data_IF_019356262984
#
_entry.id   IF_019356262984
#
_cell.length_a   1.000
_cell.length_b   1.000
_cell.length_c   1.000
_cell.angle_alpha   90.00
_cell.angle_beta   90.00
_cell.angle_gamma   90.00
#
_symmetry.space_group_name_H-M   'P 1'
#
loop_
_entity.id
_entity.type
_entity.pdbx_description
1 polymer ?
#
# COMPACT_ATOMS: atom_id res chain seq x y z
N UNK A 1 0.68 3.98 4.97
CA UNK A 1 -0.54 2.94 5.19
C UNK A 1 -0.71 1.54 4.07
N UNK A 2 -0.72 2.25 3.26
CA UNK A 2 -0.87 0.77 1.84
C UNK A 2 -0.18 0.44 1.85
N UNK A 3 1.43 0.74 1.14
CA UNK A 3 2.90 -0.01 0.88
C UNK A 3 3.02 -0.92 2.59
N UNK A 4 2.78 -0.25 4.03
CA UNK A 4 3.24 -1.14 5.16
C UNK A 4 2.24 -2.20 5.15
N UNK A 5 0.78 -2.35 4.92
CA UNK A 5 -0.41 -3.27 4.85
C UNK A 5 -0.10 -4.74 3.84
N UNK A 6 0.68 -4.32 2.69
CA UNK A 6 -0.06 -5.10 1.44
C UNK A 6 0.92 -4.68 -0.09
N UNK A 7 1.44 -3.34 0.41
CA UNK A 7 2.02 -2.40 -1.09
C UNK A 7 3.49 -2.56 -1.49
N UNK A 8 4.56 -3.81 -1.03
CA UNK A 8 5.24 -4.25 -1.28
C UNK A 8 5.91 -5.61 -0.72
N UNK A 9 7.08 -6.09 -1.26
CA UNK A 9 7.67 -7.50 -0.82
C UNK A 9 7.56 -8.10 0.81
N UNK A 10 8.23 -6.92 1.36
CA UNK A 10 8.67 -6.84 3.45
C UNK A 10 7.37 -6.13 3.53
N UNK A 11 5.68 -6.14 3.56
CA UNK A 11 5.06 -5.36 3.81
C UNK A 11 3.99 -6.79 4.30
N UNK A 12 3.32 -6.35 5.68
CA UNK A 12 2.85 -7.34 6.35
C UNK A 12 1.98 -8.37 6.10
N UNK A 13 0.86 -8.03 5.16
CA UNK A 13 0.56 -9.26 4.41
C UNK A 13 1.36 -10.24 3.77
N UNK A 14 2.13 -9.74 2.91
CA UNK A 14 3.76 -10.91 2.30
C UNK A 14 4.25 -11.71 3.68
N UNK A 15 4.47 -10.53 4.77
CA UNK A 15 5.43 -11.56 5.31
C UNK A 15 4.52 -12.71 6.40
N UNK A 16 3.12 -12.07 6.90
CA UNK A 16 2.22 -13.06 7.08
C UNK A 16 1.79 -14.46 6.38
N UNK A 17 1.25 -14.15 5.61
CA UNK A 17 0.03 -14.31 4.88
C UNK A 17 1.44 -15.59 3.63
N UNK A 18 2.38 -15.04 3.45
CA UNK A 18 3.03 -16.04 2.38
C UNK A 18 4.24 -16.32 2.78
N UNK A 19 5.22 -15.72 3.94
CA UNK A 19 6.32 -16.42 3.99
C UNK A 19 6.11 -17.17 5.39
N UNK A 20 5.15 -16.69 6.29
CA UNK A 20 4.95 -17.49 7.54
C UNK A 20 4.27 -18.64 7.59
N UNK A 21 3.09 -18.00 6.59
CA UNK A 21 1.54 -19.32 6.65
C UNK A 21 2.15 -19.87 5.36
N UNK A 22 2.87 -19.57 4.37
CA UNK A 22 2.86 -20.32 2.95
C UNK A 22 1.18 -20.43 2.39
N UNK A 23 0.24 -19.52 2.65
CA UNK A 23 -0.95 -19.82 1.86
C UNK A 23 -1.58 -19.34 0.88
N UNK A 24 -0.34 -18.82 0.09
CA UNK A 24 -0.35 -17.97 -0.99
C UNK A 24 1.60 -18.15 -1.53
N UNK A 25 1.14 -17.84 -2.95
CA UNK A 25 2.60 -17.37 -3.64
C UNK A 25 2.64 -15.98 -3.37
N UNK A 26 1.95 -15.27 -3.11
CA UNK A 26 1.56 -13.27 -3.24
C UNK A 26 0.35 -12.64 -2.65
N UNK A 27 0.61 -11.86 -2.25
CA UNK A 27 -0.70 -11.14 -2.00
C UNK A 27 -0.41 -9.64 -2.00
N UNK A 28 -1.09 -8.88 -1.87
CA UNK A 28 -0.77 -7.71 -2.29
C UNK A 28 -2.49 -7.05 -1.99
N UNK A 29 -1.52 -5.32 -1.44
CA UNK A 29 -3.03 -4.30 -1.29
C UNK A 29 -2.51 -3.26 -2.13
N UNK A 30 -3.48 -2.08 -2.85
CA UNK A 30 -3.27 -1.08 -3.99
C UNK A 30 -4.49 -0.50 -3.94
N UNK A 31 -4.00 1.50 -3.80
CA UNK A 31 -4.67 2.09 -4.12
C UNK A 31 -5.16 2.47 -5.29
N UNK A 32 -6.08 2.08 -6.25
CA UNK A 32 -6.16 2.31 -7.29
C UNK A 32 -7.02 3.70 -7.39
N UNK A 33 -5.86 5.04 -7.85
CA UNK A 33 -6.48 6.34 -8.54
C UNK A 33 -7.04 6.68 -9.52
N UNK A 34 -8.11 6.66 -10.11
CA UNK A 34 -9.31 6.92 -11.11
C UNK A 34 -8.78 8.49 -11.21
N UNK A 35 -9.55 9.24 -12.41
CA UNK A 35 -9.90 10.37 -12.70
C UNK A 35 -11.53 10.45 -11.83
N UNK A 36 -11.87 10.03 -11.54
CA UNK A 36 -13.55 10.59 -10.53
C UNK A 36 -13.63 9.23 -9.28
N UNK A 37 -12.82 8.98 -8.89
CA UNK A 37 -12.64 8.29 -7.44
C UNK A 37 -11.40 7.34 -7.80
N UNK A 38 -11.61 6.55 -6.45
CA UNK A 38 -10.23 5.53 -6.07
C UNK A 38 -10.88 4.63 -5.46
N UNK A 39 -10.15 3.48 -5.46
CA UNK A 39 -10.67 2.29 -4.71
C UNK A 39 -9.25 2.00 -3.92
N UNK A 40 -9.66 1.24 -2.53
CA UNK A 40 -8.28 0.39 -2.11
C UNK A 40 -8.96 -1.08 -2.46
N UNK A 41 -7.49 -2.08 -2.57
CA UNK A 41 -7.84 -3.15 -2.70
C UNK A 41 -7.13 -4.34 -2.07
N UNK A 42 -7.46 -4.84 -1.23
CA UNK A 42 -6.38 -6.45 -0.98
C UNK A 42 -6.61 -7.66 -2.43
N UNK A 43 -6.12 -8.64 -2.39
CA UNK A 43 -5.99 -9.43 -3.62
C UNK A 43 -4.89 -10.54 -3.38
N UNK A 44 -5.73 -11.53 -3.58
CA UNK A 44 -4.31 -13.16 -3.30
C UNK A 44 -5.73 -13.92 -4.17
N UNK A 45 -4.40 -15.18 -4.19
CA UNK A 45 -5.23 -16.11 -4.86
C UNK A 45 -4.69 -17.44 -4.04
N UNK A 46 -5.53 -17.85 -3.32
CA UNK A 46 -5.11 -18.83 -2.28
C UNK A 46 -6.46 -20.74 -2.47
N UNK A 47 -5.74 -21.63 -2.31
CA UNK A 47 -6.18 -22.98 -2.30
C UNK A 47 -7.70 -22.67 -1.39
N UNK A 48 -8.74 -23.70 -1.77
CA UNK A 48 -10.21 -23.37 -1.26
C UNK A 48 -10.23 -23.33 0.66
N UNK A 49 -9.63 -24.35 0.58
CA UNK A 49 -9.37 -25.16 2.07
C UNK A 49 -9.39 -24.22 2.95
N UNK A 50 -8.35 -23.16 2.47
CA UNK A 50 -7.60 -22.34 3.16
C UNK A 50 -7.88 -21.02 3.33
N UNK A 51 -9.01 -20.61 2.30
CA UNK A 51 -9.50 -19.53 2.15
C UNK A 51 -10.42 -18.66 3.45
N UNK A 52 -10.76 -19.08 4.60
CA UNK A 52 -11.42 -19.06 5.93
C UNK A 52 -10.29 -17.97 6.59
N UNK A 53 -8.87 -18.98 6.93
CA UNK A 53 -8.12 -18.96 7.47
C UNK A 53 -7.35 -17.41 6.75
N UNK A 54 -7.01 -17.51 5.49
CA UNK A 54 -6.49 -16.28 4.76
C UNK A 54 -7.03 -15.01 5.10
N UNK A 55 -8.30 -14.96 4.84
CA UNK A 55 -9.12 -14.04 5.23
C UNK A 55 -9.01 -13.56 6.35
N UNK A 56 -9.26 -14.52 7.45
CA UNK A 56 -9.07 -14.27 8.99
C UNK A 56 -7.71 -13.66 9.22
N UNK A 57 -6.48 -13.95 8.53
CA UNK A 57 -5.64 -13.06 8.93
C UNK A 57 -5.60 -12.13 7.76
N UNK A 58 -5.99 -11.56 6.86
CA UNK A 58 -6.03 -10.28 6.40
C UNK A 58 -6.61 -9.61 7.23
N UNK A 59 -7.44 -9.52 8.03
CA UNK A 59 -8.58 -8.50 9.08
C UNK A 59 -7.47 -8.36 10.06
N UNK A 60 -6.79 -9.54 10.75
CA UNK A 60 -6.11 -9.40 11.87
C UNK A 60 -4.73 -7.85 11.55
N UNK A 61 -4.01 -8.55 10.49
CA UNK A 61 -3.37 -7.39 9.98
C UNK A 61 -3.89 -6.05 9.81
N UNK A 62 -4.93 -5.64 9.33
CA UNK A 62 -5.85 -4.58 9.19
C UNK A 62 -6.20 -3.96 10.20
N UNK A 63 -6.49 -4.78 11.67
CA UNK A 63 -6.71 -4.60 12.86
C UNK A 63 -5.75 -3.84 13.70
N UNK A 64 -4.67 -4.62 13.59
CA UNK A 64 -3.49 -4.49 14.23
C UNK A 64 -2.97 -3.41 13.71
N UNK A 65 -2.96 -2.75 11.94
CA UNK A 65 -2.39 -1.56 11.62
C UNK A 65 -3.21 -0.34 12.30
N UNK A 66 -4.87 -0.61 12.03
CA UNK A 66 -5.83 0.39 13.26
C UNK A 66 -5.59 0.68 14.83
N UNK A 67 -5.26 -0.70 15.12
CA UNK A 67 -5.07 -0.63 16.55
C UNK A 67 -3.81 -0.46 17.32
N UNK A 68 -2.63 -0.98 16.61
CA UNK A 68 -1.39 -0.51 17.11
C UNK A 68 -0.63 0.23 16.06
N UNK A 69 0.55 1.43 16.58
CA UNK A 69 0.92 1.97 16.31
C UNK A 69 2.21 1.00 15.41
N UNK A 70 2.24 1.87 14.33
CA UNK A 70 3.83 1.20 13.40
C UNK A 70 4.95 1.70 14.15
N UNK A 71 6.15 0.48 14.52
CA UNK A 71 7.27 1.15 14.64
C UNK A 71 7.97 1.86 13.90
N UNK A 72 9.18 3.17 14.39
CA UNK A 72 9.60 3.99 13.42
C UNK A 72 10.59 3.14 12.71
N UNK A 73 11.45 1.98 13.07
CA UNK A 73 11.69 1.54 12.20
C UNK A 73 11.12 0.95 10.96
N UNK A 74 10.00 0.05 11.15
CA UNK A 74 8.92 0.17 10.17
C UNK A 74 8.75 1.23 9.22
N UNK A 75 8.54 2.17 9.85
CA UNK A 75 7.97 3.61 8.84
C UNK A 75 9.00 3.59 7.95
N UNK A 76 10.20 3.96 8.98
CA UNK A 76 11.49 4.50 7.95
C UNK A 76 11.89 3.20 6.70
N UNK A 77 12.11 2.17 7.11
CA UNK A 77 12.11 1.21 6.15
C UNK A 77 11.42 2.00 4.73
N UNK A 78 9.75 1.94 4.84
CA UNK A 78 8.80 2.19 4.12
C UNK A 78 9.14 3.51 3.49
N UNK A 79 9.87 4.42 4.03
CA UNK A 79 9.75 5.93 3.20
C UNK A 79 11.27 5.54 2.34
N UNK A 80 12.04 5.19 2.77
CA UNK A 80 13.44 4.69 2.41
C UNK A 80 13.04 4.00 0.84
N UNK A 81 12.62 2.64 1.16
CA UNK A 81 11.53 2.30 -0.31
C UNK A 81 11.05 2.98 -1.05
N UNK A 82 9.92 3.76 -0.53
CA UNK A 82 9.58 4.60 -1.54
C UNK A 82 10.19 6.04 -1.81
N UNK A 83 11.24 5.77 -1.64
CA UNK A 83 12.22 7.17 -1.62
C UNK A 83 13.05 6.77 -3.19
N UNK A 84 13.44 5.35 -2.60
CA UNK A 84 14.08 4.65 -3.71
C UNK A 84 13.63 4.66 -5.12
N UNK A 85 12.25 3.96 -4.88
CA UNK A 85 11.37 3.65 -5.84
C UNK A 85 10.91 4.89 -6.70
N UNK A 86 10.62 5.99 -6.19
CA UNK A 86 10.34 7.42 -7.11
C UNK A 86 11.38 7.72 -7.68
N UNK A 87 12.51 7.64 -6.58
CA UNK A 87 13.82 8.27 -7.34
C UNK A 87 14.11 7.44 -9.12
N UNK A 88 14.10 6.23 -8.85
CA UNK A 88 14.45 4.72 -9.60
C UNK A 88 13.35 5.23 -11.02
N UNK A 89 11.97 5.69 -10.55
CA UNK A 89 11.05 5.44 -11.71
C UNK A 89 11.16 7.06 -12.56
N UNK A 90 12.24 7.80 -12.28
CA UNK A 90 12.71 9.14 -13.31
C UNK A 90 14.05 9.14 -13.91
N UNK A 91 14.51 7.79 -14.02
CA UNK A 91 15.85 7.63 -14.64
C UNK A 91 15.52 7.52 -15.91
N UNK A 92 14.82 8.13 -16.68
CA UNK A 92 14.35 7.95 -18.08
C UNK A 92 13.65 9.21 -18.74
N UNK A 93 14.18 9.62 -19.64
CA UNK A 93 13.13 10.72 -20.34
C UNK A 93 11.88 10.36 -20.60
N UNK A 94 11.49 9.02 -20.98
CA UNK A 94 10.16 8.65 -20.89
C UNK A 94 9.11 9.01 -19.12
N UNK A 95 10.06 7.94 -19.01
CA UNK A 95 9.68 8.25 -17.50
C UNK A 95 9.51 9.19 -17.11
N UNK A 96 9.55 10.59 -16.87
CA UNK A 96 9.50 11.70 -16.59
C UNK A 96 8.82 12.36 -17.43
N UNK A 97 8.70 12.09 -18.55
CA UNK A 97 7.10 12.25 -19.55
C UNK A 97 6.12 11.50 -19.10
N UNK A 98 5.72 10.72 -18.77
CA UNK A 98 4.78 9.99 -17.78
C UNK A 98 4.17 10.45 -16.75
N UNK A 99 5.23 11.11 -15.69
CA UNK A 99 4.64 12.10 -14.51
C UNK A 99 4.35 13.08 -15.14
N UNK A 100 5.00 14.10 -16.77
CA UNK A 100 4.21 15.20 -16.73
C UNK A 100 2.80 15.17 -17.36
N UNK A 101 2.49 13.78 -18.25
CA UNK A 101 1.09 13.55 -18.41
C UNK A 101 0.09 13.37 -17.25
N UNK A 102 0.79 12.42 -16.29
CA UNK A 102 -0.39 12.57 -15.08
C UNK A 102 -0.50 13.94 -14.18
N UNK A 103 0.39 15.15 -14.14
CA UNK A 103 0.37 16.36 -13.54
C UNK A 103 -0.99 16.65 -14.52
N UNK A 104 -0.58 16.56 -16.26
CA UNK A 104 -1.51 16.88 -16.54
C UNK A 104 -2.61 16.07 -16.78
N UNK A 105 -3.19 15.06 -16.80
CA UNK A 105 -4.44 14.40 -16.80
C UNK A 105 -5.55 14.55 -15.54
N UNK A 106 -4.23 14.45 -14.70
CA UNK A 106 -4.89 14.81 -13.00
C UNK A 106 -5.33 15.84 -12.44
N UNK A 107 -4.78 16.60 -13.36
CA UNK A 107 -4.92 18.37 -12.82
C UNK A 107 -4.41 18.49 -11.44
N UNK A 108 -2.59 17.97 -11.54
CA UNK A 108 -2.05 18.30 -10.37
C UNK A 108 -0.94 19.78 -9.98
N UNK A 109 -0.38 19.89 -9.22
CA UNK A 109 -0.21 20.97 -9.17
C UNK A 109 1.24 20.87 -9.48
N UNK A 110 2.00 21.91 -10.16
CA UNK A 110 3.68 21.50 -11.14
C UNK A 110 4.48 21.02 -10.34
N UNK A 111 4.43 21.59 -8.97
CA UNK A 111 5.41 21.24 -7.87
C UNK A 111 5.12 19.72 -7.27
N UNK A 112 3.45 19.16 -7.61
CA UNK A 112 3.45 17.91 -6.62
C UNK A 112 4.89 16.83 -6.74
N UNK A 113 5.17 16.63 -7.80
CA UNK A 113 6.31 15.67 -7.63
C UNK A 113 7.58 16.14 -6.67
N UNK A 114 8.44 17.24 -7.21
CA UNK A 114 8.98 17.71 -6.54
C UNK A 114 8.87 17.70 -4.94
N UNK A 115 7.54 18.07 -4.39
CA UNK A 115 7.28 17.60 -3.21
C UNK A 115 7.32 16.43 -2.52
N UNK A 116 7.17 15.45 -3.47
CA UNK A 116 6.88 14.01 -3.01
C UNK A 116 7.77 13.54 -1.90
N UNK A 117 9.09 13.71 -1.79
CA UNK A 117 9.99 13.26 -0.88
C UNK A 117 9.82 14.03 0.42
N UNK A 118 10.02 14.85 0.16
CA UNK A 118 9.08 16.23 1.40
C UNK A 118 7.85 16.01 1.76
N UNK A 119 6.96 15.41 1.72
CA UNK A 119 5.52 15.25 2.24
C UNK A 119 6.10 13.95 2.42
N UNK A 120 6.48 12.77 1.88
CA UNK A 120 6.92 11.45 2.51
C UNK A 120 7.48 11.19 3.60
N UNK A 121 8.67 12.32 3.62
CA UNK A 121 9.45 12.34 5.32
C UNK A 121 8.42 12.94 6.33
N UNK A 122 7.43 13.58 6.23
CA UNK A 122 6.54 14.16 6.95
C UNK A 122 5.83 12.91 7.56
N UNK A 123 5.44 12.04 6.62
CA UNK A 123 4.50 11.24 7.03
C UNK A 123 4.52 10.60 9.11
N UNK A 124 3.80 10.69 10.10
CA UNK A 124 4.54 10.52 11.32
C UNK A 124 3.36 8.73 11.34
N UNK A 125 3.56 7.97 11.91
CA UNK A 125 3.25 6.72 12.58
C UNK A 125 1.79 7.57 13.44
N UNK A 126 1.19 8.46 13.74
CA UNK A 126 -0.24 8.74 13.97
C UNK A 126 -1.27 9.09 12.78
N UNK A 127 -0.01 9.82 11.60
CA UNK A 127 -0.94 9.76 9.98
C UNK A 127 -1.37 8.26 9.95
N UNK A 128 -0.25 7.54 9.48
CA UNK A 128 -0.80 6.03 9.46
C UNK A 128 -1.69 5.34 9.90
N UNK A 129 -1.76 5.51 11.18
CA UNK A 129 -2.57 5.02 11.81
C UNK A 129 -4.14 5.61 11.56
N UNK A 130 -4.21 7.13 11.78
CA UNK A 130 -5.36 7.89 11.69
C UNK A 130 -6.08 7.01 9.84
N UNK A 131 -5.24 7.37 9.39
CA UNK A 131 -5.85 6.75 7.64
C UNK A 131 -6.19 5.42 7.85
N UNK A 132 -5.19 4.36 8.57
CA UNK A 132 -6.08 3.21 8.48
C UNK A 132 -7.27 3.27 9.03
N UNK A 133 -7.51 3.86 10.42
CA UNK A 133 -8.91 3.77 11.24
C UNK A 133 -9.59 4.71 10.20
N UNK A 134 -9.40 5.41 9.50
CA UNK A 134 -10.63 6.03 8.44
C UNK A 134 -10.82 5.13 6.93
N UNK A 135 -9.83 4.68 6.76
CA UNK A 135 -10.20 4.14 5.52
C UNK A 135 -10.31 2.54 5.48
N UNK A 136 -9.92 1.81 6.52
CA UNK A 136 -10.03 0.19 6.55
C UNK A 136 -11.45 0.10 6.80
N UNK A 137 -12.15 0.32 6.92
CA UNK A 137 -13.85 -0.11 7.45
C UNK A 137 -14.71 -0.23 5.91
N UNK A 138 -16.14 -1.07 6.58
CA UNK A 138 -16.72 -1.28 5.71
C UNK A 138 -16.26 -2.55 4.40
N UNK A 139 -15.13 -2.92 4.71
CA UNK A 139 -14.77 -3.80 3.86
C UNK A 139 -15.39 -4.67 3.02
N UNK A 140 -15.92 -4.92 1.64
CA UNK A 140 -16.48 -5.83 0.75
C UNK A 140 -15.44 -6.90 0.41
N UNK A 141 -16.11 -7.83 0.65
CA UNK A 141 -15.13 -9.20 0.56
C UNK A 141 -15.76 -10.01 -1.08
N UNK A 142 -14.85 -10.46 -1.86
CA UNK A 142 -15.42 -10.77 -3.07
C UNK A 142 -14.41 -12.17 -3.09
N UNK A 143 -15.47 -13.36 -3.28
CA UNK A 143 -14.37 -14.76 -3.40
C UNK A 143 -14.91 -15.05 -4.99
N UNK A 144 -14.14 -15.78 -5.38
CA UNK A 144 -14.57 -16.81 -7.08
C UNK A 144 -13.08 -17.30 -6.86
N UNK A 145 -14.46 -18.85 -7.00
CA UNK A 145 -13.99 -20.26 -7.36
C UNK A 145 -14.97 -21.27 -7.08
#
# INVERSE_FOLDING_TARGET
MNMILGGYFGSRLMQNIREDKGYTYGISSRNAAMKNGSYFVIGTDVKKEIYQDAVSEIYKEIEKLKNEPVSEEELENVKNYMSGNFLGSLSTAFAVMDKMQDIHLYNLDENYYNDYITKLRKVTIEDVQKVAQTYLVDLTEVCIG
#
